data_IF_965478634179
#
_entry.id   IF_965478634179
#
_cell.length_a   1.000
_cell.length_b   1.000
_cell.length_c   1.000
_cell.angle_alpha   90.00
_cell.angle_beta   90.00
_cell.angle_gamma   90.00
#
_symmetry.space_group_name_H-M   'P 1'
#
loop_
_entity.id
_entity.type
_entity.pdbx_description
1 polymer ?
#
# COMPACT_ATOMS: atom_id res chain seq x y z
N UNK A 1 -9.18 39.56 48.10
CA UNK A 1 -9.81 38.66 47.57
C UNK A 1 -10.74 38.96 46.26
N UNK A 2 -10.00 39.51 45.45
CA UNK A 2 -10.54 40.13 43.62
C UNK A 2 -10.71 39.16 42.93
N UNK A 3 -12.55 39.36 42.67
CA UNK A 3 -12.86 38.91 41.37
C UNK A 3 -13.29 39.62 40.48
N UNK A 4 -12.68 40.01 39.26
CA UNK A 4 -12.43 40.92 38.24
C UNK A 4 -14.00 40.36 37.45
N UNK A 5 -14.97 40.86 37.67
CA UNK A 5 -15.88 40.96 36.56
C UNK A 5 -15.50 42.21 35.61
N UNK A 6 -15.38 42.15 34.22
CA UNK A 6 -15.51 43.09 33.35
C UNK A 6 -16.54 42.41 32.12
N UNK A 7 -17.70 43.70 32.76
CA UNK A 7 -19.14 43.39 31.56
C UNK A 7 -18.44 44.70 30.19
N UNK A 8 -18.57 44.15 29.40
CA UNK A 8 -18.79 44.95 27.72
C UNK A 8 -19.36 46.61 27.96
N UNK A 9 -18.84 46.87 26.94
CA UNK A 9 -19.78 47.72 26.17
C UNK A 9 -19.10 47.97 24.37
N UNK A 10 -19.58 48.46 23.55
CA UNK A 10 -19.06 47.79 22.10
C UNK A 10 -18.82 49.34 21.01
N UNK A 11 -17.84 49.24 20.03
CA UNK A 11 -18.14 49.69 19.20
C UNK A 11 -18.35 49.86 17.79
N UNK A 12 -19.80 49.93 17.73
CA UNK A 12 -20.27 49.99 16.78
C UNK A 12 -20.02 50.99 15.87
N UNK A 13 -19.34 51.00 14.45
CA UNK A 13 -19.12 51.59 12.90
C UNK A 13 -19.61 50.95 12.04
N UNK A 14 -21.13 50.76 11.99
CA UNK A 14 -21.60 51.55 10.54
C UNK A 14 -21.22 52.92 10.11
N UNK A 15 -20.81 53.28 8.57
CA UNK A 15 -21.11 53.12 7.79
C UNK A 15 -19.82 53.57 7.02
N UNK A 16 -19.81 53.16 5.76
CA UNK A 16 -19.61 53.85 4.16
C UNK A 16 -19.52 52.77 3.64
N UNK A 17 -19.97 52.57 2.57
CA UNK A 17 -20.68 52.81 0.88
C UNK A 17 -19.90 52.49 0.09
N UNK A 18 -18.74 51.38 -0.69
CA UNK A 18 -18.81 51.57 -2.24
C UNK A 18 -18.68 49.85 -2.64
N UNK A 19 -19.19 49.55 -3.50
CA UNK A 19 -19.01 48.20 -4.02
C UNK A 19 -17.47 47.69 -4.00
N UNK A 20 -17.18 46.77 -3.47
CA UNK A 20 -16.37 45.46 -3.84
C UNK A 20 -17.02 44.62 -4.17
N UNK A 21 -17.58 43.83 -4.43
CA UNK A 21 -17.97 42.07 -4.24
C UNK A 21 -16.46 41.30 -4.03
N UNK A 22 -16.61 41.36 -3.01
CA UNK A 22 -15.29 40.10 -2.24
C UNK A 22 -16.27 39.28 -2.41
N UNK A 23 -16.67 38.47 -3.77
CA UNK A 23 -16.53 37.15 -3.88
C UNK A 23 -15.53 36.56 -2.73
N UNK A 24 -15.43 35.95 -1.97
CA UNK A 24 -15.14 35.01 -1.27
C UNK A 24 -14.54 33.72 -1.77
N UNK A 25 -13.16 33.97 -2.29
CA UNK A 25 -12.61 32.74 -3.28
C UNK A 25 -13.12 31.60 -2.12
N UNK A 26 -14.23 30.51 -2.07
CA UNK A 26 -14.04 29.91 -1.55
C UNK A 26 -12.95 28.97 -2.17
N UNK A 27 -12.10 29.04 -1.15
CA UNK A 27 -10.81 27.88 -1.44
C UNK A 27 -11.84 26.71 -1.35
N UNK A 28 -11.82 26.20 -2.56
CA UNK A 28 -12.67 24.46 -2.46
C UNK A 28 -11.37 23.93 -1.40
N UNK A 29 -11.83 23.02 -0.28
CA UNK A 29 -10.92 22.56 0.78
C UNK A 29 -10.80 21.35 0.13
N UNK A 30 -9.74 20.71 -0.49
CA UNK A 30 -9.36 19.98 -1.38
C UNK A 30 -9.64 18.71 -0.62
N UNK A 31 -11.10 18.44 -0.06
CA UNK A 31 -11.25 16.54 0.13
C UNK A 31 -10.44 15.67 -0.46
N UNK A 32 -9.05 15.29 0.02
CA UNK A 32 -8.34 14.42 -0.12
C UNK A 32 -9.50 12.62 -0.10
N UNK A 33 -9.77 12.16 -1.27
CA UNK A 33 -10.67 11.20 -1.17
C UNK A 33 -9.48 10.03 -1.04
N UNK A 34 -10.42 9.01 -0.38
CA UNK A 34 -9.36 7.59 0.16
C UNK A 34 -10.03 6.86 -0.36
N UNK A 35 -9.74 6.07 -0.51
CA UNK A 35 -10.09 4.77 -1.41
C UNK A 35 -11.13 3.82 0.09
N UNK A 36 -11.93 3.25 -0.48
CA UNK A 36 -12.80 2.25 0.50
C UNK A 36 -12.74 1.11 0.31
N UNK A 37 -12.92 0.57 -0.62
CA UNK A 37 -12.59 -1.21 -1.46
C UNK A 37 -12.14 -0.87 -2.87
N UNK A 38 -11.23 -1.52 -3.00
CA UNK A 38 -10.62 -2.21 -4.25
C UNK A 38 -11.18 -3.29 -4.43
N UNK A 39 -11.92 -3.45 -5.90
CA UNK A 39 -12.44 -4.69 -6.37
C UNK A 39 -11.56 -5.01 -7.16
N UNK A 40 -10.35 -6.34 -7.66
CA UNK A 40 -9.63 -7.09 -8.50
C UNK A 40 -10.28 -7.67 -9.28
N UNK A 41 -10.26 -8.12 -10.40
CA UNK A 41 -10.86 -9.10 -11.32
C UNK A 41 -9.67 -9.23 -12.18
N UNK A 42 -9.36 -10.90 -11.98
CA UNK A 42 -8.11 -11.51 -12.79
C UNK A 42 -9.07 -13.26 -13.53
N UNK A 43 -9.07 -13.07 -14.77
CA UNK A 43 -9.67 -14.35 -15.18
C UNK A 43 -10.97 -14.78 -14.57
N UNK A 44 -11.17 -15.88 -13.56
CA UNK A 44 -12.08 -16.22 -12.64
C UNK A 44 -12.05 -15.99 -11.12
N UNK A 45 -11.35 -14.90 -10.93
CA UNK A 45 -10.49 -15.01 -9.69
C UNK A 45 -11.11 -13.83 -8.91
N UNK A 46 -11.91 -13.09 -8.76
CA UNK A 46 -12.01 -11.84 -7.61
C UNK A 46 -10.93 -11.66 -6.40
N UNK A 47 -10.33 -10.58 -6.32
CA UNK A 47 -9.77 -10.50 -4.98
C UNK A 47 -10.24 -8.89 -4.34
N UNK A 48 -10.90 -8.53 -3.16
CA UNK A 48 -11.74 -7.56 -2.73
C UNK A 48 -10.78 -7.42 -1.58
N UNK A 49 -10.34 -5.72 -1.55
CA UNK A 49 -9.87 -5.50 -0.30
C UNK A 49 -10.37 -3.91 0.21
N UNK A 50 -10.78 -3.85 1.51
CA UNK A 50 -10.92 -3.30 2.20
C UNK A 50 -10.32 -2.43 3.20
N UNK A 51 -10.33 -1.04 3.15
CA UNK A 51 -9.32 -0.06 3.57
C UNK A 51 -9.81 0.68 4.82
N UNK A 52 -8.86 1.32 5.83
CA UNK A 52 -9.46 2.25 6.77
C UNK A 52 -9.36 3.46 6.30
N UNK A 53 -10.04 4.78 7.25
CA UNK A 53 -9.67 5.97 6.46
C UNK A 53 -8.17 6.46 6.75
N UNK A 54 -7.32 5.77 7.37
CA UNK A 54 -5.71 6.19 7.32
C UNK A 54 -5.20 5.62 6.09
N UNK A 55 -5.93 5.17 5.07
CA UNK A 55 -5.31 4.13 3.93
C UNK A 55 -4.71 3.19 4.19
N UNK A 56 -4.50 2.65 5.28
CA UNK A 56 -4.12 1.05 5.91
C UNK A 56 -5.32 -0.43 5.44
N UNK A 57 -5.12 -1.63 5.63
CA UNK A 57 -5.71 -2.43 4.87
C UNK A 57 -6.66 -2.86 5.93
N UNK A 58 -8.11 -3.45 5.94
CA UNK A 58 -8.78 -4.01 7.12
C UNK A 58 -8.98 -4.64 6.77
N UNK A 59 -9.69 -5.21 5.36
CA UNK A 59 -9.85 -6.69 5.33
C UNK A 59 -9.37 -7.22 3.95
N UNK A 60 -9.37 -8.20 3.92
CA UNK A 60 -9.10 -9.15 2.10
C UNK A 60 -9.95 -9.69 1.65
N UNK A 61 -10.60 -10.29 0.77
CA UNK A 61 -11.45 -11.03 0.26
C UNK A 61 -10.88 -12.38 -0.55
N UNK A 62 -11.19 -13.15 -0.95
CA UNK A 62 -10.58 -14.34 -2.17
C UNK A 62 -11.82 -14.91 -2.71
N UNK A 63 -12.18 -14.57 -3.63
CA UNK A 63 -13.46 -15.22 -4.50
C UNK A 63 -13.18 -16.39 -5.85
N UNK A 64 -13.18 -17.66 -5.50
CA UNK A 64 -13.27 -18.72 -5.98
C UNK A 64 -13.48 -18.64 -7.52
N UNK A 65 -14.87 -18.24 -7.98
CA UNK A 65 -15.77 -19.21 -8.82
C UNK A 65 -17.20 -18.38 -8.69
N UNK A 66 -17.00 -17.11 -8.96
CA UNK A 66 -18.80 -16.45 -8.96
C UNK A 66 -19.45 -16.60 -7.67
N UNK A 67 -19.10 -17.04 -6.74
CA UNK A 67 -19.48 -17.14 -5.05
C UNK A 67 -19.65 -15.72 -4.50
N UNK A 68 -20.64 -15.71 -3.98
CA UNK A 68 -20.49 -13.88 -3.34
C UNK A 68 -19.73 -13.63 -2.31
N UNK A 69 -19.33 -12.18 -2.18
CA UNK A 69 -18.63 -11.91 -0.95
C UNK A 69 -19.11 -12.33 0.22
N UNK A 70 -20.17 -12.70 0.54
CA UNK A 70 -20.73 -13.00 2.03
C UNK A 70 -20.15 -14.63 2.60
N UNK A 71 -19.59 -15.63 1.38
CA UNK A 71 -19.41 -17.05 1.18
C UNK A 71 -18.11 -17.17 1.61
N UNK A 72 -17.46 -16.20 1.48
CA UNK A 72 -15.98 -16.21 1.31
C UNK A 72 -15.31 -16.41 3.05
N UNK A 73 -13.87 -17.25 3.52
CA UNK A 73 -12.88 -16.76 4.17
C UNK A 73 -13.01 -15.34 3.78
N UNK A 74 -11.88 -14.87 5.14
CA UNK A 74 -11.29 -13.42 5.00
C UNK A 74 -10.39 -13.30 5.66
N UNK A 75 -9.35 -12.27 5.17
CA UNK A 75 -8.67 -11.96 6.25
C UNK A 75 -8.86 -10.76 6.93
N UNK A 76 -8.54 -10.80 8.02
CA UNK A 76 -8.67 -9.72 9.23
C UNK A 76 -7.27 -8.50 9.51
N UNK A 77 -7.40 -7.43 9.30
CA UNK A 77 -6.11 -6.84 9.36
C UNK A 77 -6.05 -5.91 11.09
N UNK A 78 -5.16 -6.78 11.88
CA UNK A 78 -5.53 -6.01 13.31
C UNK A 78 -4.33 -4.91 13.55
N UNK A 79 -4.46 -3.48 13.59
CA UNK A 79 -3.43 -2.80 14.34
C UNK A 79 -3.43 -2.51 16.00
N UNK A 80 -2.21 -2.16 16.06
CA UNK A 80 -2.01 -1.82 17.29
C UNK A 80 -2.39 -0.05 17.68
N UNK A 81 -2.41 -0.14 19.14
CA UNK A 81 -2.30 1.42 19.31
C UNK A 81 -1.50 3.01 18.84
N UNK A 82 -0.34 2.62 18.22
CA UNK A 82 0.38 2.55 17.78
C UNK A 82 0.48 2.97 16.07
N UNK A 83 -0.84 2.16 15.38
CA UNK A 83 -1.16 2.07 14.41
C UNK A 83 -0.24 1.06 13.20
N UNK A 84 0.48 0.55 13.94
CA UNK A 84 1.11 -1.22 13.43
C UNK A 84 0.38 -2.19 13.40
N UNK A 85 0.62 -2.43 12.31
CA UNK A 85 0.01 -3.98 11.87
C UNK A 85 0.14 -5.19 12.54
N UNK A 86 -0.52 -5.48 13.54
CA UNK A 86 -0.49 -6.69 15.12
C UNK A 86 -0.41 -8.07 14.41
N UNK A 87 -1.13 -8.15 13.75
CA UNK A 87 -1.59 -9.38 13.27
C UNK A 87 -2.61 -9.71 11.67
N UNK A 88 -2.73 -10.72 11.08
CA UNK A 88 -3.60 -10.59 9.93
C UNK A 88 -4.12 -12.44 10.43
N UNK A 89 -5.59 -12.51 10.77
CA UNK A 89 -6.39 -13.45 11.43
C UNK A 89 -7.18 -13.51 10.31
N UNK A 90 -7.32 -14.98 9.75
CA UNK A 90 -8.28 -15.48 9.15
C UNK A 90 -9.76 -16.11 10.04
N UNK A 91 -10.90 -15.59 8.98
CA UNK A 91 -12.23 -16.10 9.50
C UNK A 91 -12.70 -16.74 8.30
N UNK A 92 -13.58 -17.51 8.90
CA UNK A 92 -14.48 -18.62 8.05
C UNK A 92 -15.40 -17.36 7.57
N UNK A 93 -16.22 -17.51 6.64
CA UNK A 93 -17.37 -17.59 5.68
C UNK A 93 -18.46 -16.90 6.86
N UNK A 94 -18.79 -17.24 8.16
CA UNK A 94 -18.96 -17.63 9.25
C UNK A 94 -19.19 -16.75 10.32
N UNK A 95 -17.93 -15.81 9.85
CA UNK A 95 -17.48 -15.07 10.79
C UNK A 95 -16.69 -15.69 12.00
N UNK A 96 -16.37 -17.01 12.26
CA UNK A 96 -15.69 -17.62 12.96
C UNK A 96 -14.14 -17.46 12.40
N UNK A 97 -13.54 -16.85 14.00
CA UNK A 97 -12.08 -16.82 13.82
C UNK A 97 -11.71 -18.60 13.54
N UNK A 98 -10.90 -18.52 12.55
CA UNK A 98 -10.39 -19.92 12.38
C UNK A 98 -8.39 -20.28 13.10
N UNK A 99 -7.95 -18.73 12.73
CA UNK A 99 -6.48 -18.67 12.89
C UNK A 99 -5.48 -17.38 12.81
N UNK A 100 -5.10 -17.44 13.11
CA UNK A 100 -3.90 -16.47 12.95
C UNK A 100 -2.91 -16.62 11.63
N UNK A 101 -3.14 -15.55 10.50
CA UNK A 101 -2.45 -15.80 9.39
C UNK A 101 -0.84 -15.66 9.97
N UNK A 102 -0.92 -14.51 10.38
CA UNK A 102 0.84 -13.81 10.93
C UNK A 102 0.32 -12.91 11.79
N UNK A 103 1.48 -12.69 12.66
CA UNK A 103 1.74 -12.23 13.64
C UNK A 103 2.68 -11.13 13.70
N UNK A 104 3.05 -10.02 14.05
CA UNK A 104 4.07 -9.01 13.93
C UNK A 104 4.78 -8.34 15.54
N UNK A 105 5.38 -8.41 15.88
CA UNK A 105 6.20 -8.10 16.92
C UNK A 105 7.43 -6.72 16.89
N UNK A 106 7.01 -6.24 17.37
CA UNK A 106 7.63 -4.68 17.58
C UNK A 106 8.41 -4.77 18.76
N UNK A 107 10.13 -4.04 18.40
CA UNK A 107 10.45 -3.29 19.85
C UNK A 107 9.77 -1.97 20.66
N UNK A 108 10.82 -1.78 20.97
CA UNK A 108 9.89 -0.07 22.65
C UNK A 108 10.43 0.88 21.20
N UNK A 109 11.06 1.11 19.85
CA UNK A 109 11.39 2.03 19.04
C UNK A 109 10.39 1.93 17.81
N UNK A 110 9.05 1.02 18.24
CA UNK A 110 8.29 0.98 16.96
C UNK A 110 8.57 0.10 15.75
N UNK A 111 10.11 -0.43 15.96
CA UNK A 111 10.66 -0.98 14.77
C UNK A 111 10.11 -2.76 14.92
N UNK A 112 9.55 -3.31 13.90
CA UNK A 112 9.20 -4.20 13.61
C UNK A 112 10.64 -5.06 13.53
N UNK A 113 11.04 -6.42 15.00
CA UNK A 113 11.79 -6.92 15.11
C UNK A 113 11.42 -8.34 14.94
N UNK A 114 10.28 -8.92 14.49
CA UNK A 114 9.96 -10.45 13.96
C UNK A 114 8.57 -10.40 13.66
N UNK A 115 8.49 -11.03 12.85
CA UNK A 115 7.11 -11.86 11.94
C UNK A 115 6.87 -13.39 12.22
N UNK A 116 6.08 -14.12 12.70
CA UNK A 116 5.43 -15.22 12.36
C UNK A 116 4.62 -15.38 11.49
N UNK A 117 5.07 -16.78 10.98
CA UNK A 117 4.06 -16.65 9.83
C UNK A 117 3.48 -17.84 9.66
N UNK A 118 2.11 -18.14 10.09
CA UNK A 118 1.42 -19.60 10.25
C UNK A 118 1.16 -20.13 9.06
N UNK A 119 1.46 -19.61 7.54
CA UNK A 119 1.54 -20.73 6.89
C UNK A 119 0.02 -21.34 6.20
N UNK A 120 -0.41 -22.42 6.39
CA UNK A 120 -1.44 -23.27 6.08
C UNK A 120 -2.61 -23.65 7.28
N UNK A 121 -1.13 -23.21 8.61
CA UNK A 121 -1.80 -24.46 9.72
C UNK A 121 -1.35 -25.40 10.01
N UNK A 122 -1.10 -26.41 9.01
CA UNK A 122 -0.65 -27.72 9.09
C UNK A 122 1.08 -27.99 9.88
N UNK A 123 1.57 -27.15 9.39
CA UNK A 123 3.47 -27.26 9.69
C UNK A 123 3.43 -26.01 10.63
N UNK A 124 4.39 -26.18 11.62
CA UNK A 124 5.22 -25.36 11.95
C UNK A 124 5.25 -23.75 11.66
N UNK A 125 4.96 -22.89 12.40
CA UNK A 125 5.35 -21.04 11.76
C UNK A 125 6.36 -21.30 11.94
N UNK A 126 6.60 -20.42 10.24
CA UNK A 126 7.93 -19.52 9.54
C UNK A 126 8.36 -18.65 10.95
N UNK A 127 9.59 -18.43 11.02
CA UNK A 127 9.76 -16.91 11.43
C UNK A 127 10.85 -15.91 11.01
N UNK A 128 10.64 -14.90 10.66
CA UNK A 128 11.40 -13.92 10.17
C UNK A 128 12.14 -13.00 11.21
N UNK A 129 13.23 -13.09 11.42
CA UNK A 129 13.68 -11.63 12.18
C UNK A 129 14.36 -10.13 11.39
N UNK A 130 14.06 -9.32 11.98
CA UNK A 130 14.66 -8.05 11.23
C UNK A 130 15.83 -7.69 12.42
N UNK A 131 16.81 -7.04 11.37
CA UNK A 131 17.87 -6.09 12.31
C UNK A 131 18.31 -4.54 11.44
N UNK A 132 18.58 -3.98 12.33
CA UNK A 132 18.21 -2.34 12.02
C UNK A 132 19.68 -1.62 11.65
N UNK A 133 20.22 -1.10 10.95
CA UNK A 133 21.42 -0.28 10.45
C UNK A 133 21.04 1.24 10.14
N UNK A 134 21.70 2.15 9.96
CA UNK A 134 21.57 3.47 9.90
C UNK A 134 20.30 3.60 8.49
N UNK A 135 20.81 2.95 7.78
CA UNK A 135 19.86 3.12 6.23
C UNK A 135 20.02 1.77 5.73
N UNK A 136 19.60 0.93 6.47
CA UNK A 136 19.14 -0.77 6.00
C UNK A 136 18.12 -1.82 6.75
N UNK A 137 17.45 -2.57 6.36
CA UNK A 137 16.84 -3.39 7.60
C UNK A 137 17.17 -4.46 6.49
N UNK A 138 17.74 -5.25 7.53
CA UNK A 138 17.93 -7.29 6.90
C UNK A 138 17.40 -7.76 7.47
N UNK A 139 16.78 -9.04 6.71
CA UNK A 139 16.39 -10.35 7.54
C UNK A 139 16.23 -11.66 6.95
N UNK A 140 16.08 -12.16 7.94
CA UNK A 140 16.04 -13.43 8.27
C UNK A 140 15.35 -14.76 8.81
N UNK A 141 14.50 -15.66 7.37
CA UNK A 141 13.85 -16.62 7.85
C UNK A 141 14.86 -18.19 8.32
N UNK A 142 15.31 -18.51 9.31
CA UNK A 142 16.07 -19.66 9.70
C UNK A 142 15.66 -20.48 9.11
N UNK A 143 13.86 -21.29 9.24
CA UNK A 143 13.57 -22.26 8.88
C UNK A 143 13.68 -22.56 7.44
N UNK A 144 14.11 -21.79 6.75
CA UNK A 144 14.23 -21.88 5.49
C UNK A 144 15.43 -21.26 4.51
N UNK A 145 16.51 -20.70 5.35
CA UNK A 145 17.79 -20.22 4.90
C UNK A 145 17.33 -19.24 4.29
N UNK A 146 16.16 -18.51 4.14
CA UNK A 146 16.23 -17.09 3.60
C UNK A 146 16.92 -16.03 3.88
N UNK A 147 17.47 -15.01 3.36
CA UNK A 147 17.70 -13.82 4.10
C UNK A 147 17.67 -12.74 2.96
N UNK A 148 17.49 -11.30 3.52
CA UNK A 148 17.65 -10.09 2.58
C UNK A 148 17.98 -9.20 3.08
N UNK A 149 17.61 -8.07 2.57
CA UNK A 149 17.95 -6.69 2.95
C UNK A 149 17.04 -5.70 2.23
N UNK A 150 16.58 -4.29 2.80
CA UNK A 150 15.98 -3.11 1.97
C UNK A 150 17.45 -1.97 2.33
N UNK A 151 17.55 -1.65 1.70
CA UNK A 151 18.08 -0.37 1.76
C UNK A 151 17.72 0.78 1.60
N UNK A 152 17.73 2.19 2.31
CA UNK A 152 17.15 3.62 2.31
C UNK A 152 18.06 4.64 1.44
N UNK A 153 18.10 5.93 0.89
CA UNK A 153 18.78 6.48 0.80
C UNK A 153 18.11 7.38 2.14
N UNK A 154 18.99 8.85 2.27
CA UNK A 154 18.67 9.70 3.67
C UNK A 154 17.53 10.23 3.59
N UNK A 155 16.45 10.11 2.74
CA UNK A 155 15.11 10.59 2.62
C UNK A 155 14.13 9.39 3.07
N UNK A 156 14.70 8.53 3.44
CA UNK A 156 13.67 7.21 3.85
C UNK A 156 13.25 6.72 2.91
N UNK A 157 13.48 6.91 1.02
CA UNK A 157 12.85 5.94 0.03
C UNK A 157 13.87 4.34 -0.08
N UNK A 158 13.28 3.29 -0.52
CA UNK A 158 13.57 2.27 -0.83
C UNK A 158 14.09 2.74 -2.09
N UNK A 159 16.14 2.31 -2.18
CA UNK A 159 16.90 2.31 -3.32
C UNK A 159 17.17 0.98 -4.11
N UNK A 160 17.17 -0.10 -2.93
CA UNK A 160 17.98 -1.32 -3.26
C UNK A 160 16.79 -2.40 -2.28
N UNK A 161 16.54 -3.59 -3.09
CA UNK A 161 16.28 -4.23 -2.22
C UNK A 161 17.08 -5.85 -2.63
N UNK A 162 17.12 -6.64 -1.60
CA UNK A 162 17.74 -7.93 -2.09
C UNK A 162 17.13 -9.07 -1.30
N UNK A 163 16.80 -10.28 -2.16
CA UNK A 163 16.32 -11.11 -1.34
C UNK A 163 16.67 -12.81 -1.91
N UNK A 164 16.89 -13.78 -1.24
CA UNK A 164 16.76 -15.10 -1.52
C UNK A 164 15.67 -15.71 -1.37
N UNK A 165 15.09 -16.12 -2.57
CA UNK A 165 13.71 -16.45 -2.22
C UNK A 165 14.17 -18.16 -2.51
N UNK A 166 15.55 -18.72 -2.64
CA UNK A 166 15.77 -20.52 -2.65
C UNK A 166 17.66 -20.28 -2.22
N UNK A 167 17.74 -21.47 -2.20
CA UNK A 167 19.18 -21.58 -1.57
C UNK A 167 20.09 -21.15 -2.64
N UNK A 168 20.08 -20.74 -4.03
CA UNK A 168 20.60 -20.43 -5.26
C UNK A 168 19.90 -19.29 -5.89
N UNK A 169 19.04 -18.99 -5.07
CA UNK A 169 18.29 -17.86 -6.06
C UNK A 169 18.29 -16.82 -5.88
N UNK A 170 18.81 -15.37 -6.40
CA UNK A 170 19.55 -14.43 -5.23
C UNK A 170 18.54 -13.50 -6.12
N UNK A 171 17.53 -12.16 -5.67
CA UNK A 171 17.35 -11.18 -7.21
C UNK A 171 17.55 -9.67 -6.01
N UNK A 172 17.95 -9.34 -7.04
CA UNK A 172 18.62 -7.87 -6.12
C UNK A 172 17.90 -6.49 -7.11
N UNK A 173 16.87 -6.10 -6.45
CA UNK A 173 16.28 -4.84 -7.52
C UNK A 173 16.70 -3.51 -7.04
N UNK A 174 17.17 -2.47 -8.22
CA UNK A 174 17.48 -1.13 -7.68
C UNK A 174 16.30 -0.36 -8.32
N UNK A 175 16.04 0.33 -7.49
CA UNK A 175 14.88 1.61 -7.54
C UNK A 175 15.19 2.85 -7.56
N UNK A 176 14.78 3.51 -9.06
CA UNK A 176 15.12 5.03 -9.39
C UNK A 176 13.78 5.96 -9.01
N UNK A 177 13.91 6.83 -8.73
CA UNK A 177 12.94 7.81 -8.82
C UNK A 177 12.80 8.91 -9.77
N UNK A 178 11.71 9.35 -9.97
CA UNK A 178 12.06 10.75 -10.19
C UNK A 178 10.40 11.73 -10.00
N UNK A 179 10.40 12.71 -9.90
CA UNK A 179 9.60 13.84 -9.00
C UNK A 179 8.75 12.90 -7.78
N UNK A 180 10.06 12.51 -7.14
CA UNK A 180 9.31 11.34 -5.93
C UNK A 180 8.62 10.26 -6.51
N UNK A 181 8.14 9.75 -7.50
CA UNK A 181 7.33 8.73 -8.13
C UNK A 181 8.26 7.45 -8.59
N UNK A 182 8.42 6.05 -8.15
CA UNK A 182 8.85 5.29 -8.89
C UNK A 182 9.43 5.17 -10.42
N UNK A 183 10.05 5.49 -11.08
CA UNK A 183 10.27 5.16 -12.56
C UNK A 183 11.24 4.41 -13.31
N UNK A 184 11.86 3.41 -12.42
CA UNK A 184 12.56 2.41 -13.22
C UNK A 184 12.55 1.34 -11.51
N UNK A 185 12.73 -0.01 -11.82
CA UNK A 185 13.00 -0.89 -11.10
C UNK A 185 14.27 -1.85 -11.99
N UNK A 186 15.50 -1.92 -11.69
CA UNK A 186 16.19 -3.04 -12.34
C UNK A 186 16.74 -4.04 -11.63
N UNK A 187 17.17 -4.60 -12.01
CA UNK A 187 18.15 -5.96 -11.56
C UNK A 187 19.30 -6.71 -12.54
N UNK A 188 19.97 -6.71 -11.81
CA UNK A 188 21.12 -7.31 -12.18
C UNK A 188 21.76 -8.10 -13.14
N UNK A 189 20.73 -9.01 -13.66
CA UNK A 189 20.81 -10.13 -14.69
C UNK A 189 20.26 -9.18 -16.23
N UNK A 190 20.25 -7.63 -16.27
CA UNK A 190 19.26 -6.48 -17.15
C UNK A 190 18.37 -6.48 -17.52
N UNK A 191 17.44 -7.41 -16.31
CA UNK A 191 16.11 -6.97 -16.53
C UNK A 191 15.45 -5.39 -15.80
N UNK A 192 14.67 -4.83 -16.65
CA UNK A 192 14.50 -3.69 -16.13
C UNK A 192 12.89 -3.49 -16.76
N UNK A 193 12.02 -2.52 -15.64
CA UNK A 193 10.52 -2.46 -15.12
C UNK A 193 11.08 -0.47 -14.95
N UNK A 194 10.51 -0.16 -16.64
CA UNK A 194 10.16 1.32 -16.59
C UNK A 194 8.59 1.57 -16.33
N UNK A 195 8.58 2.54 -15.84
CA UNK A 195 7.11 3.18 -15.41
C UNK A 195 7.24 4.15 -16.19
N UNK A 196 6.23 4.49 -16.63
CA UNK A 196 5.67 5.63 -17.57
C UNK A 196 3.74 5.92 -16.38
N UNK A 197 4.17 7.49 -15.66
CA UNK A 197 3.24 7.75 -14.62
C UNK A 197 2.55 8.82 -15.19
N UNK A 198 0.98 8.97 -14.72
CA UNK A 198 0.64 11.05 -14.90
C UNK A 198 0.54 11.36 -13.78
N UNK A 199 0.65 13.03 -13.83
CA UNK A 199 1.20 13.52 -12.66
C UNK A 199 0.10 13.43 -11.37
N UNK A 200 -1.28 12.47 -11.89
CA UNK A 200 -2.06 12.61 -10.91
C UNK A 200 -1.86 11.82 -9.78
N UNK A 201 -1.84 12.08 -8.52
CA UNK A 201 -1.80 11.61 -7.31
C UNK A 201 -2.52 9.81 -7.12
N UNK A 202 -1.94 9.02 -7.23
CA UNK A 202 -2.31 7.67 -7.08
C UNK A 202 -2.25 6.88 -5.30
N UNK A 203 -3.93 7.10 -5.13
CA UNK A 203 -4.30 7.17 -3.60
C UNK A 203 -3.83 5.82 -3.27
N UNK A 204 -3.55 4.76 -3.85
CA UNK A 204 -3.20 3.68 -3.32
C UNK A 204 -1.74 3.82 -3.26
N UNK A 205 -0.44 4.51 -3.71
CA UNK A 205 0.28 4.69 -3.18
C UNK A 205 1.22 5.00 -2.10
N UNK A 206 0.20 6.41 -1.93
CA UNK A 206 0.90 7.47 -0.70
C UNK A 206 1.20 6.87 0.47
N UNK A 207 0.49 5.52 0.88
CA UNK A 207 0.83 4.64 2.02
C UNK A 207 2.25 4.42 1.63
N UNK A 208 2.96 3.92 1.16
CA UNK A 208 4.13 3.40 0.66
C UNK A 208 5.03 4.38 0.75
N UNK A 209 5.05 5.42 0.38
CA UNK A 209 5.94 6.21 0.59
C UNK A 209 5.87 6.61 2.12
N UNK A 210 5.08 6.57 2.80
CA UNK A 210 4.97 7.33 4.33
C UNK A 210 5.54 6.08 4.94
N UNK A 211 5.03 4.90 4.89
CA UNK A 211 5.06 3.35 5.47
C UNK A 211 5.61 1.98 4.71
N UNK A 212 6.93 2.56 3.83
CA UNK A 212 7.51 1.39 3.22
C UNK A 212 6.93 0.15 3.44
N UNK A 213 7.67 0.23 4.51
CA UNK A 213 7.98 -1.31 5.47
C UNK A 213 5.99 -1.86 6.04
N UNK A 214 5.40 -0.90 6.34
CA UNK A 214 4.12 -1.41 6.28
C UNK A 214 3.29 -1.56 5.20
N UNK A 215 3.67 -1.43 3.67
CA UNK A 215 3.21 -1.41 2.70
C UNK A 215 3.94 -2.84 2.20
N UNK A 216 5.11 -3.26 2.60
CA UNK A 216 5.41 -4.63 2.68
C UNK A 216 4.99 -5.41 3.46
N UNK A 217 4.44 -5.44 4.35
CA UNK A 217 3.98 -6.30 5.24
C UNK A 217 2.78 -6.62 4.37
N UNK A 218 1.99 -6.41 4.21
CA UNK A 218 0.43 -5.94 3.38
C UNK A 218 0.45 -6.40 1.98
N UNK A 219 1.19 -6.11 1.13
CA UNK A 219 1.55 -6.40 -0.16
C UNK A 219 2.10 -7.57 -0.48
N UNK A 220 3.52 -8.18 0.29
CA UNK A 220 4.22 -9.06 -0.14
C UNK A 220 4.49 -10.21 0.58
N UNK A 221 5.19 -11.29 0.34
CA UNK A 221 5.45 -12.58 1.30
C UNK A 221 7.26 -12.07 1.26
N UNK A 222 7.80 -11.98 2.45
CA UNK A 222 8.85 -11.71 2.72
C UNK A 222 10.35 -12.52 1.96
N UNK A 223 9.80 -13.61 1.29
CA UNK A 223 10.41 -14.60 0.64
C UNK A 223 10.75 -13.79 -0.94
N UNK A 224 9.51 -13.46 -1.13
CA UNK A 224 8.89 -13.00 -2.59
C UNK A 224 8.45 -11.30 -2.10
N UNK A 225 9.65 -10.44 -1.82
CA UNK A 225 9.96 -8.87 -2.00
C UNK A 225 10.15 -8.76 -3.49
N UNK A 226 10.06 -9.23 -4.51
CA UNK A 226 10.30 -8.90 -5.68
C UNK A 226 8.72 -7.67 -5.77
N UNK A 227 9.37 -6.52 -6.08
CA UNK A 227 9.33 -5.38 -6.67
C UNK A 227 9.21 -5.31 -8.06
N UNK A 228 9.06 -6.64 -8.51
CA UNK A 228 8.13 -6.95 -9.62
C UNK A 228 6.76 -6.33 -9.42
N UNK A 229 6.37 -5.39 -9.60
CA UNK A 229 4.88 -5.46 -9.73
C UNK A 229 4.43 -5.79 -10.81
N UNK A 230 3.78 -7.29 -10.12
CA UNK A 230 2.29 -7.55 -10.59
C UNK A 230 1.57 -6.67 -10.26
N UNK A 231 1.12 -6.41 -12.21
CA UNK A 231 0.30 -4.67 -12.21
C UNK A 231 -1.08 -4.76 -11.47
N UNK A 232 -1.01 -5.56 -10.56
CA UNK A 232 -1.77 -5.65 -9.25
C UNK A 232 -2.25 -4.20 -8.52
N UNK A 233 -0.85 -4.19 -7.97
CA UNK A 233 -0.68 -2.62 -7.11
C UNK A 233 0.81 -1.36 -7.36
N UNK A 234 0.52 -1.40 -8.79
CA UNK A 234 1.28 -0.31 -8.99
C UNK A 234 1.66 1.11 -8.26
N UNK A 235 3.28 0.79 -7.83
CA UNK A 235 3.39 2.23 -6.87
C UNK A 235 3.26 3.23 -7.57
N UNK A 236 2.97 3.72 -8.61
CA UNK A 236 2.21 5.37 -9.07
C UNK A 236 1.29 5.03 -10.05
N UNK A 237 0.47 5.95 -10.87
CA UNK A 237 -0.46 6.19 -11.52
C UNK A 237 -0.10 5.46 -12.63
N UNK A 238 0.32 4.14 -12.68
CA UNK A 238 1.21 3.68 -14.10
C UNK A 238 0.17 3.77 -15.46
N UNK A 239 0.67 4.23 -16.41
CA UNK A 239 -0.14 4.29 -17.34
C UNK A 239 0.23 3.26 -18.17
N UNK A 240 1.50 2.79 -18.20
CA UNK A 240 2.31 2.27 -19.04
C UNK A 240 4.13 1.22 -18.31
N UNK A 241 4.30 -0.17 -18.59
CA UNK A 241 5.37 -0.79 -17.62
C UNK A 241 5.98 -0.92 -19.07
N UNK A 242 7.04 -0.82 -19.57
CA UNK A 242 8.11 -1.91 -19.91
C UNK A 242 9.01 -2.78 -19.47
N UNK A 243 8.61 -4.02 -19.65
CA UNK A 243 9.72 -5.00 -19.18
C UNK A 243 10.62 -5.35 -20.22
N UNK A 244 11.74 -4.96 -19.82
CA UNK A 244 12.91 -5.47 -20.91
C UNK A 244 13.77 -6.53 -20.54
N UNK A 245 13.93 -7.63 -21.03
CA UNK A 245 13.18 -8.00 -22.84
C UNK A 245 12.11 -8.41 -22.84
N UNK A 246 10.95 -9.04 -21.52
CA UNK A 246 9.88 -9.24 -21.39
C UNK A 246 8.42 -8.16 -22.00
N UNK A 247 9.01 -7.91 -22.81
CA UNK A 247 7.89 -6.89 -23.63
C UNK A 247 7.42 -5.33 -23.26
N UNK A 248 5.81 -5.84 -22.93
CA UNK A 248 5.10 -4.07 -22.53
C UNK A 248 3.67 -4.35 -21.98
N UNK A 249 3.12 -4.35 -20.80
CA UNK A 249 2.17 -4.18 -20.44
C UNK A 249 1.55 -2.83 -19.79
N UNK A 250 0.35 -2.43 -20.55
CA UNK A 250 -0.22 -1.67 -20.42
C UNK A 250 -1.66 -0.99 -19.32
N UNK A 251 -1.77 -0.56 -18.64
CA UNK A 251 -2.58 -0.18 -17.36
C UNK A 251 -3.37 1.06 -18.35
N UNK A 252 -4.85 1.36 -18.45
CA UNK A 252 -5.07 2.35 -18.69
C UNK A 252 -6.54 2.73 -17.40
N UNK A 253 -6.55 3.64 -17.02
CA UNK A 253 -7.12 4.03 -15.92
C UNK A 253 -8.09 4.95 -16.03
N UNK A 254 -9.13 4.95 -16.09
CA UNK A 254 -10.93 5.72 -15.73
C UNK A 254 -10.87 6.46 -14.96
N UNK A 255 -10.66 7.91 -15.04
CA UNK A 255 -10.66 9.31 -13.72
C UNK A 255 -12.58 9.39 -14.08
N UNK A 256 -12.98 9.83 -12.67
CA UNK A 256 -13.62 10.86 -12.48
C UNK A 256 -13.54 12.12 -12.95
N UNK A 257 -14.63 13.47 -13.14
CA UNK A 257 -14.36 15.13 -12.94
C UNK A 257 -13.63 15.51 -12.09
N UNK A 258 -13.35 15.03 -10.99
CA UNK A 258 -11.87 15.41 -9.85
C UNK A 258 -10.51 14.97 -9.94
N UNK A 259 -10.51 14.02 -11.18
CA UNK A 259 -8.86 13.22 -10.95
C UNK A 259 -8.56 12.34 -10.47
N UNK A 260 -9.83 11.19 -9.76
CA UNK A 260 -9.76 10.67 -8.88
C UNK A 260 -10.26 8.97 -10.11
N UNK A 261 -9.51 7.94 -9.59
CA UNK A 261 -9.54 6.72 -10.42
C UNK A 261 -10.56 6.23 -10.10
N UNK A 262 -11.10 5.59 -10.93
CA UNK A 262 -12.86 5.02 -10.55
C UNK A 262 -12.48 3.21 -11.30
N UNK A 263 -11.71 2.90 -12.28
CA UNK A 263 -11.28 1.50 -12.22
C UNK A 263 -10.31 1.70 -13.46
N UNK A 264 -9.43 0.77 -13.70
CA UNK A 264 -8.61 0.49 -14.58
C UNK A 264 -8.14 -0.96 -14.93
N UNK A 265 -7.96 -1.28 -16.50
CA UNK A 265 -7.82 -2.43 -17.18
C UNK A 265 -6.47 -2.54 -17.17
N UNK A 266 -5.45 -3.70 -17.21
CA UNK A 266 -4.36 -4.16 -17.28
C UNK A 266 -4.44 -4.48 -18.38
N UNK A 267 -3.39 -4.73 -19.55
CA UNK A 267 -3.38 -5.82 -20.30
C UNK A 267 -1.59 -6.73 -20.15
N UNK A 268 -1.25 -7.25 -19.97
CA UNK A 268 -0.23 -8.55 -19.62
C UNK A 268 0.42 -8.77 -20.66
N UNK A 269 1.60 -8.91 -20.95
CA UNK A 269 2.19 -9.48 -22.19
C UNK A 269 1.75 -10.66 -22.80
N UNK A 270 1.07 -11.68 -21.59
CA UNK A 270 0.50 -13.07 -22.40
C UNK A 270 -0.81 -13.14 -22.62
N UNK A 271 -0.77 -12.00 -22.91
CA UNK A 271 -2.91 -11.31 -23.15
C UNK A 271 -3.75 -11.84 -21.89
N UNK A 272 -3.26 -12.07 -20.79
CA UNK A 272 -3.88 -12.05 -19.42
C UNK A 272 -4.89 -10.76 -19.44
N UNK A 273 -5.63 -10.29 -18.59
CA UNK A 273 -6.54 -8.86 -18.48
C UNK A 273 -6.56 -9.06 -16.64
N UNK A 274 -6.49 -7.84 -16.06
CA UNK A 274 -7.11 -7.46 -15.03
C UNK A 274 -7.43 -6.14 -14.72
N UNK A 275 -8.75 -6.36 -14.43
CA UNK A 275 -9.70 -5.07 -13.84
C UNK A 275 -9.84 -5.09 -12.59
N UNK A 276 -9.94 -3.31 -12.42
CA UNK A 276 -9.76 -2.72 -11.07
C UNK A 276 -11.31 -1.73 -11.17
N UNK A 277 -12.16 -1.89 -10.37
CA UNK A 277 -12.35 -0.49 -9.61
C UNK A 277 -12.19 -0.44 -8.28
N UNK A 278 -12.48 1.23 -7.78
CA UNK A 278 -11.79 1.99 -6.82
C UNK A 278 -13.44 2.32 -6.72
N UNK A 279 -14.01 2.42 -5.16
CA UNK A 279 -14.30 2.98 -4.45
C UNK A 279 -14.16 3.53 -3.08
N UNK A 280 -14.48 5.09 -2.56
CA UNK A 280 -14.15 5.67 -1.80
C UNK A 280 -14.75 6.15 -0.65
N UNK A 281 -14.51 6.79 0.28
CA UNK A 281 -15.12 7.60 1.47
C UNK A 281 -15.93 8.22 1.40
#
# INVERSE_FOLDING_TARGET
MKNVLLLLIPILFLSCSSDDSNKAEETEETVDLKISKLTEAHNNDTFIRYYNEDGTVSKEIWIFDGSSENERPYSLFIYNDQQNLESIKLYSENDEFARNHRTYEYNSNNQLVKLTDYGDGTHEPYHTTFTYSTNRVDFEELETERSGYIKFDNKGKIIETYHQSGPSFWITNFIKYKDNQVSEISQLNGRKYIFETVDTPNPLFQFFIKKPMQYILTEHYLYDIDFTFDTSYSINNVTTIHNIPGGKEETVFQYKKDDYPISSTTIREDGSVIERSFEYY
#
